data_IF_889623009977
#
_entry.id   IF_889623009977
#
_cell.length_a   1.000
_cell.length_b   1.000
_cell.length_c   1.000
_cell.angle_alpha   90.00
_cell.angle_beta   90.00
_cell.angle_gamma   90.00
#
_symmetry.space_group_name_H-M   'P 1'
#
loop_
_entity.id
_entity.type
_entity.pdbx_description
1 polymer ?
#
# COMPACT_ATOMS: atom_id res chain seq x y z
N UNK A 1 33.02 63.28 19.59
CA UNK A 1 31.05 62.63 19.88
C UNK A 1 31.26 63.09 18.64
N UNK A 2 30.33 62.03 17.77
CA UNK A 2 29.53 62.20 16.74
C UNK A 2 28.70 60.65 15.99
N UNK A 3 28.00 60.00 16.46
CA UNK A 3 27.56 59.51 15.40
C UNK A 3 27.77 58.03 14.72
N UNK A 4 27.58 56.98 15.35
CA UNK A 4 27.33 55.80 15.34
C UNK A 4 26.25 55.83 13.82
N UNK A 5 26.28 55.55 13.01
CA UNK A 5 25.47 54.77 11.75
C UNK A 5 25.07 53.51 11.60
N UNK A 6 24.70 53.27 12.45
CA UNK A 6 24.13 51.73 12.47
C UNK A 6 23.21 51.69 11.55
N UNK A 7 23.39 51.29 10.35
CA UNK A 7 22.77 50.90 9.48
C UNK A 7 22.28 49.13 9.58
N UNK A 8 21.47 49.16 10.22
CA UNK A 8 20.35 48.69 10.60
C UNK A 8 20.11 47.74 8.96
N UNK A 9 20.50 46.89 8.70
CA UNK A 9 20.43 46.46 7.00
C UNK A 9 19.57 45.32 7.34
N UNK A 10 18.05 45.12 7.89
CA UNK A 10 17.10 44.43 7.77
C UNK A 10 17.31 43.13 6.80
N UNK A 11 18.14 42.19 7.46
CA UNK A 11 18.25 40.82 6.22
C UNK A 11 17.15 39.79 6.93
N UNK A 12 16.10 40.34 6.38
CA UNK A 12 14.66 39.25 6.01
C UNK A 12 15.24 38.35 5.20
N UNK A 13 16.14 37.05 5.68
CA UNK A 13 16.09 35.90 5.15
C UNK A 13 14.93 35.52 4.75
N UNK A 14 14.06 35.38 3.91
CA UNK A 14 12.94 34.71 3.08
C UNK A 14 13.72 33.13 2.98
N UNK A 15 13.87 32.59 4.24
CA UNK A 15 13.99 31.12 3.65
C UNK A 15 12.69 30.46 3.28
N UNK A 16 12.63 30.77 1.71
CA UNK A 16 11.76 29.68 0.88
C UNK A 16 12.43 28.47 0.97
N UNK A 17 12.97 27.78 2.04
CA UNK A 17 13.42 26.39 1.85
C UNK A 17 12.35 25.41 1.07
N UNK A 18 12.47 25.22 -0.18
CA UNK A 18 11.91 24.54 -1.23
C UNK A 18 11.37 23.27 0.32
N UNK A 19 10.73 22.90 1.16
CA UNK A 19 9.97 21.86 1.65
C UNK A 19 9.98 21.03 0.24
N UNK A 20 10.99 19.68 0.33
CA UNK A 20 10.87 18.93 -0.66
C UNK A 20 9.56 17.95 -0.21
N UNK A 21 8.41 18.41 -0.73
CA UNK A 21 7.48 17.18 -0.46
C UNK A 21 7.70 15.79 -0.43
N UNK A 22 7.42 15.67 0.88
CA UNK A 22 7.51 14.16 1.33
C UNK A 22 6.97 12.99 0.50
N UNK A 23 7.49 12.08 0.35
CA UNK A 23 6.50 11.17 -1.16
C UNK A 23 6.55 9.63 -0.15
N UNK A 24 6.23 8.95 -0.74
CA UNK A 24 5.86 7.19 -0.23
C UNK A 24 6.06 6.80 -1.91
N UNK A 25 7.23 6.15 -2.10
CA UNK A 25 7.68 5.57 -3.30
C UNK A 25 6.81 4.36 -3.83
N UNK A 26 7.27 3.88 -4.89
CA UNK A 26 6.17 1.92 -5.03
C UNK A 26 7.23 1.20 -4.23
N UNK A 27 8.38 1.58 -4.21
CA UNK A 27 9.40 0.61 -3.32
C UNK A 27 9.39 0.59 -2.01
N UNK A 28 8.60 1.45 -1.31
CA UNK A 28 8.75 1.66 0.23
C UNK A 28 7.28 0.45 0.08
N UNK A 29 6.41 0.96 -0.61
CA UNK A 29 5.00 0.30 -0.28
C UNK A 29 5.35 -1.10 -0.65
N UNK A 30 6.27 -1.68 -1.81
CA UNK A 30 6.52 -2.77 -1.75
C UNK A 30 7.31 -3.76 -1.16
N UNK A 31 8.39 -3.00 -0.28
CA UNK A 31 9.26 -3.28 0.96
C UNK A 31 7.90 -3.77 1.79
N UNK A 32 7.46 -2.78 2.39
CA UNK A 32 6.16 -2.73 3.36
C UNK A 32 5.34 -3.95 3.37
N UNK A 33 4.70 -3.99 2.06
CA UNK A 33 3.93 -5.46 1.66
C UNK A 33 4.58 -6.86 1.55
N UNK A 34 5.86 -7.04 1.22
CA UNK A 34 6.20 -8.10 1.23
C UNK A 34 7.07 -8.22 2.48
N UNK A 35 7.79 -7.42 3.19
CA UNK A 35 8.19 -7.56 4.50
C UNK A 35 7.23 -7.56 5.86
N UNK A 36 6.54 -6.99 5.76
CA UNK A 36 5.37 -6.45 6.91
C UNK A 36 3.97 -7.22 7.05
N UNK A 37 3.53 -7.47 5.93
CA UNK A 37 2.24 -7.90 5.98
C UNK A 37 2.28 -9.79 5.49
N UNK A 38 3.17 -10.65 5.51
CA UNK A 38 3.48 -11.78 5.20
C UNK A 38 2.50 -12.27 4.93
N UNK A 39 1.74 -12.18 3.99
CA UNK A 39 0.41 -12.86 3.97
C UNK A 39 0.07 -14.44 3.94
N UNK A 40 0.20 -15.06 4.47
CA UNK A 40 0.67 -16.73 4.92
C UNK A 40 -0.70 -17.32 5.84
N UNK A 41 -0.89 -17.88 4.81
CA UNK A 41 -2.68 -18.69 5.72
C UNK A 41 -2.15 -20.24 5.66
N UNK A 42 -2.62 -20.50 6.72
CA UNK A 42 -2.40 -21.90 7.35
C UNK A 42 -2.84 -22.14 7.93
N UNK A 43 -4.12 -22.88 7.25
CA UNK A 43 -5.66 -23.62 8.46
C UNK A 43 -5.82 -24.94 7.92
N UNK A 44 -6.70 -25.63 8.95
CA UNK A 44 -6.76 -27.15 8.75
C UNK A 44 -5.89 -27.89 10.12
N UNK A 45 -6.42 -29.12 9.49
CA UNK A 45 -5.57 -30.66 10.09
C UNK A 45 -4.79 -31.72 9.06
N UNK A 46 -4.30 -32.62 9.50
CA UNK A 46 -3.23 -33.22 9.04
C UNK A 46 -4.17 -33.63 7.27
N UNK A 47 -5.69 -33.54 7.09
CA UNK A 47 -6.17 -34.48 6.25
C UNK A 47 -6.99 -33.36 5.49
N UNK A 48 -7.36 -32.71 6.13
CA UNK A 48 -7.91 -31.14 4.61
C UNK A 48 -7.52 -29.97 5.80
N UNK A 49 -6.83 -28.59 5.10
CA UNK A 49 -6.33 -27.91 5.07
C UNK A 49 -6.40 -26.90 3.64
N UNK A 50 -5.72 -25.52 3.75
CA UNK A 50 -5.29 -24.64 2.88
C UNK A 50 -4.08 -23.89 3.85
N UNK A 51 -2.85 -23.82 2.51
CA UNK A 51 -1.97 -23.01 2.84
C UNK A 51 -1.68 -22.20 1.50
N UNK A 52 -1.53 -20.89 2.22
CA UNK A 52 -1.90 -19.91 1.16
C UNK A 52 -0.83 -18.98 1.16
N UNK A 53 0.30 -18.65 0.35
CA UNK A 53 1.41 -17.58 0.50
C UNK A 53 1.11 -16.74 -0.31
N UNK A 54 1.37 -15.71 -0.25
CA UNK A 54 1.22 -14.80 -1.45
C UNK A 54 3.38 -13.70 -1.49
N UNK A 55 3.75 -13.70 -2.42
CA UNK A 55 4.95 -13.39 -2.70
C UNK A 55 4.91 -11.94 -3.57
N UNK A 56 5.71 -11.96 -3.92
CA UNK A 56 6.89 -10.96 -5.29
C UNK A 56 5.41 -9.77 -5.24
N UNK A 57 5.04 -9.02 -4.22
CA UNK A 57 4.11 -8.17 -4.47
C UNK A 57 4.74 -7.14 -5.20
N UNK A 58 4.24 -6.29 -6.07
CA UNK A 58 4.58 -5.27 -7.40
C UNK A 58 3.35 -4.42 -7.04
N UNK A 59 3.79 -2.56 -6.84
CA UNK A 59 2.42 -1.89 -6.87
C UNK A 59 2.96 -1.23 -8.16
N UNK A 60 2.32 -0.13 -7.92
CA UNK A 60 2.31 0.93 -9.28
C UNK A 60 1.37 2.07 -8.78
N UNK A 61 1.88 3.22 -8.80
CA UNK A 61 1.11 4.17 -8.37
C UNK A 61 0.62 4.91 -10.14
N UNK A 62 -0.31 5.73 -10.53
CA UNK A 62 -0.60 6.57 -10.57
C UNK A 62 -0.68 6.22 -12.74
N UNK A 63 -0.75 5.03 -13.26
CA UNK A 63 -1.33 4.78 -14.26
C UNK A 63 -2.76 5.01 -14.46
N UNK A 64 -3.47 4.39 -13.55
CA UNK A 64 -4.98 5.89 -13.44
C UNK A 64 -5.01 6.87 -12.17
N UNK A 65 -5.93 7.96 -12.91
CA UNK A 65 -6.22 8.78 -11.91
C UNK A 65 -6.48 8.00 -10.31
N UNK A 66 -5.39 8.38 -9.34
CA UNK A 66 -6.17 8.39 -7.77
C UNK A 66 -6.02 6.61 -7.71
N UNK A 67 -5.37 5.96 -8.55
CA UNK A 67 -5.17 4.19 -8.31
C UNK A 67 -4.17 3.98 -7.93
N UNK A 68 -3.83 2.65 -7.20
CA UNK A 68 -2.86 1.92 -6.92
C UNK A 68 -3.00 0.66 -7.51
N UNK A 69 -2.24 0.04 -8.72
CA UNK A 69 -2.01 -1.28 -9.07
C UNK A 69 -1.18 -2.11 -8.14
N UNK A 70 -1.90 -3.59 -8.08
CA UNK A 70 -0.85 -4.17 -7.12
C UNK A 70 -1.21 -5.21 -7.81
N UNK A 71 0.64 -6.06 -8.24
CA UNK A 71 0.68 -7.39 -8.85
C UNK A 71 0.95 -8.33 -8.22
N UNK A 72 0.08 -9.59 -7.55
CA UNK A 72 1.12 -10.29 -6.68
C UNK A 72 1.40 -11.64 -7.09
N UNK A 73 2.30 -12.79 -6.71
CA UNK A 73 2.41 -14.54 -7.29
C UNK A 73 2.03 -14.77 -5.75
N UNK A 74 0.76 -15.66 -5.62
CA UNK A 74 0.33 -15.99 -4.73
C UNK A 74 0.68 -17.51 -5.02
N UNK A 75 0.98 -18.69 -3.78
CA UNK A 75 0.84 -20.26 -3.95
C UNK A 75 -0.10 -20.60 -3.17
N UNK A 76 -1.11 -21.20 -4.02
CA UNK A 76 -2.29 -22.35 -3.36
C UNK A 76 -1.97 -23.24 -2.75
N UNK A 77 -1.91 -23.92 -1.72
CA UNK A 77 -2.55 -25.91 -1.76
C UNK A 77 -3.74 -26.01 -0.83
N UNK A 78 -4.44 -26.59 -1.27
CA UNK A 78 -5.21 -27.16 -0.47
C UNK A 78 -5.22 -28.81 -0.44
N UNK A 79 -5.20 -29.22 0.72
CA UNK A 79 -5.56 -30.68 1.24
C UNK A 79 -6.44 -31.15 1.10
N UNK A 80 -6.73 -32.16 0.53
CA UNK A 80 -8.35 -32.75 0.41
C UNK A 80 -8.01 -34.03 -0.24
N UNK A 81 -8.70 -35.35 0.56
CA UNK A 81 -8.26 -36.98 0.35
C UNK A 81 -9.45 -36.44 -1.14
N UNK A 82 -10.01 -36.27 -1.36
CA UNK A 82 -10.63 -36.26 -2.85
C UNK A 82 -10.45 -35.41 -3.81
N UNK A 83 -9.97 -34.02 -3.70
CA UNK A 83 -9.72 -33.07 -4.78
C UNK A 83 -8.50 -32.13 -4.39
N UNK A 84 -7.63 -32.85 -4.27
CA UNK A 84 -6.45 -31.81 -3.74
C UNK A 84 -5.80 -30.72 -4.77
N UNK A 85 -5.59 -29.36 -4.45
CA UNK A 85 -5.12 -28.21 -5.40
C UNK A 85 -3.82 -27.50 -5.08
N UNK A 86 -3.22 -28.03 -6.07
CA UNK A 86 -2.04 -27.03 -6.20
C UNK A 86 -1.76 -26.22 -6.64
N UNK A 87 -1.53 -24.89 -7.06
CA UNK A 87 -1.74 -23.40 -8.05
C UNK A 87 -0.76 -22.46 -7.21
N UNK A 88 -0.12 -21.86 -8.75
CA UNK A 88 0.63 -21.01 -8.51
C UNK A 88 -0.78 -19.86 -9.39
N UNK A 89 -0.82 -18.75 -8.80
CA UNK A 89 -1.83 -17.73 -9.12
C UNK A 89 -0.80 -16.21 -9.12
N UNK A 90 -1.06 -15.53 -10.45
CA UNK A 90 -0.92 -13.72 -10.56
C UNK A 90 -1.92 -13.49 -10.77
N UNK A 91 -2.21 -12.34 -10.04
CA UNK A 91 -3.19 -11.24 -9.46
C UNK A 91 -2.66 -10.30 -10.20
N UNK A 92 -3.45 -9.52 -10.50
CA UNK A 92 -3.46 -8.07 -10.44
C UNK A 92 -5.08 -7.42 -10.20
N UNK A 93 -4.45 -6.70 -8.92
CA UNK A 93 -5.94 -5.49 -8.19
C UNK A 93 -5.87 -4.02 -8.54
N UNK A 94 -6.58 -3.12 -8.66
CA UNK A 94 -6.78 -2.00 -8.48
C UNK A 94 -7.18 -1.52 -7.20
N UNK A 95 -6.56 -0.41 -6.47
CA UNK A 95 -7.32 -0.16 -5.38
C UNK A 95 -7.19 1.55 -5.39
N UNK A 96 -8.39 2.15 -4.33
CA UNK A 96 -7.74 3.61 -3.98
C UNK A 96 -6.93 3.63 -2.74
N UNK A 97 -5.81 4.13 -2.64
CA UNK A 97 -5.19 4.43 -1.62
C UNK A 97 -5.82 5.96 -0.68
N UNK A 98 -6.00 5.55 0.31
CA UNK A 98 -6.09 6.48 1.18
C UNK A 98 -5.78 6.75 2.77
N UNK A 99 -5.22 8.42 3.11
CA UNK A 99 -4.56 8.23 4.46
C UNK A 99 -5.35 8.30 5.55
N UNK A 100 -4.98 8.18 6.62
CA UNK A 100 -5.60 8.33 7.71
C UNK A 100 -4.57 8.79 9.30
N UNK A 101 -4.85 10.56 8.82
CA UNK A 101 -4.17 10.80 9.68
C UNK A 101 -4.34 10.81 11.32
N UNK A 102 -5.29 9.83 12.10
CA UNK A 102 -5.24 9.18 13.62
C UNK A 102 -4.23 8.20 13.67
N UNK A 103 -3.66 7.56 12.50
CA UNK A 103 -3.10 6.44 12.75
C UNK A 103 -1.87 6.23 11.52
N UNK A 104 -1.62 7.64 11.32
CA UNK A 104 -0.65 7.84 10.41
C UNK A 104 0.11 6.79 9.30
N UNK A 105 -1.25 6.18 8.40
CA UNK A 105 -1.11 4.62 8.17
C UNK A 105 -1.91 5.03 6.10
N UNK A 106 -1.56 4.54 5.73
CA UNK A 106 -2.01 3.89 4.44
C UNK A 106 -2.98 3.02 3.77
N UNK A 107 -4.20 3.15 3.49
CA UNK A 107 -5.09 2.18 3.49
C UNK A 107 -5.46 2.12 2.27
N UNK A 108 -6.32 0.61 1.71
CA UNK A 108 -6.91 0.81 0.12
C UNK A 108 -8.27 0.76 0.39
N UNK A 109 -8.91 0.75 -0.48
CA UNK A 109 -10.40 1.00 -0.32
C UNK A 109 -10.73 0.64 -1.78
N UNK A 110 -12.06 0.07 -2.30
CA UNK A 110 -12.64 -0.17 -3.57
C UNK A 110 -11.85 -1.24 -4.32
N UNK A 111 -11.21 -2.08 -3.90
CA UNK A 111 -10.42 -3.36 -4.19
C UNK A 111 -10.95 -3.60 -5.63
N UNK A 112 -10.16 -3.71 -6.30
CA UNK A 112 -10.81 -4.70 -7.56
C UNK A 112 -9.73 -5.82 -8.03
N UNK A 113 -10.45 -7.04 -8.59
CA UNK A 113 -9.62 -8.06 -9.23
C UNK A 113 -9.66 -7.42 -11.07
N UNK A 114 -8.59 -7.06 -11.17
CA UNK A 114 -8.75 -6.82 -12.95
C UNK A 114 -7.83 -7.79 -13.66
N UNK A 115 -7.45 -8.83 -13.34
CA UNK A 115 -6.66 -10.38 -13.64
C UNK A 115 -6.31 -11.01 -12.94
N UNK A 116 -6.77 -12.34 -13.12
CA UNK A 116 -6.40 -13.16 -12.33
C UNK A 116 -5.33 -14.46 -13.38
N UNK A 117 -4.41 -14.71 -13.82
CA UNK A 117 -4.26 -15.97 -14.23
C UNK A 117 -3.90 -17.10 -13.11
N UNK A 118 -3.51 -18.35 -13.66
CA UNK A 118 -3.46 -19.63 -12.84
C UNK A 118 -2.40 -20.55 -13.21
N UNK A 119 -1.83 -21.80 -12.99
CA UNK A 119 -0.97 -22.64 -13.21
C UNK A 119 -1.60 -23.34 -12.26
N UNK A 120 -2.10 -24.95 -12.35
CA UNK A 120 -2.83 -25.25 -13.59
C UNK A 120 -4.05 -24.31 -14.24
N UNK A 121 -4.21 -24.04 -15.63
CA UNK A 121 -5.05 -22.76 -15.89
C UNK A 121 -6.70 -23.21 -16.30
N UNK A 122 -6.85 -24.43 -15.06
CA UNK A 122 -8.58 -24.59 -14.92
C UNK A 122 -9.15 -23.92 -13.94
N UNK A 123 -7.92 -23.74 -12.59
CA UNK A 123 -8.05 -23.20 -11.23
C UNK A 123 -8.71 -21.76 -11.47
N UNK A 124 -8.29 -20.95 -12.72
CA UNK A 124 -8.71 -19.29 -13.19
C UNK A 124 -10.41 -19.80 -12.94
N UNK A 125 -10.60 -20.24 -14.02
CA UNK A 125 -12.29 -20.15 -13.75
C UNK A 125 -13.18 -21.13 -12.24
N UNK A 126 -12.40 -21.50 -11.65
CA UNK A 126 -12.83 -21.63 -10.36
C UNK A 126 -12.92 -20.93 -9.24
N UNK A 127 -11.56 -20.11 -9.15
CA UNK A 127 -11.42 -18.68 -8.48
C UNK A 127 -12.45 -18.11 -8.97
N UNK A 128 -12.89 -17.32 -10.60
CA UNK A 128 -14.05 -16.77 -10.85
C UNK A 128 -15.65 -16.95 -10.16
N UNK A 129 -15.70 -18.16 -9.72
CA UNK A 129 -16.67 -18.35 -9.14
C UNK A 129 -17.19 -18.26 -8.11
N UNK A 130 -15.67 -18.18 -6.82
CA UNK A 130 -15.47 -17.76 -5.93
C UNK A 130 -15.06 -16.17 -5.10
N UNK A 131 -14.34 -15.62 -6.44
CA UNK A 131 -13.79 -13.94 -6.34
C UNK A 131 -14.95 -13.08 -5.92
N UNK A 132 -16.33 -13.04 -6.08
CA UNK A 132 -17.10 -11.98 -5.25
C UNK A 132 -16.63 -12.30 -3.74
N UNK A 133 -17.29 -13.26 -3.47
CA UNK A 133 -17.02 -13.59 -1.92
C UNK A 133 -15.46 -12.94 -1.28
N UNK A 134 -14.51 -13.94 -1.89
CA UNK A 134 -12.80 -13.39 -1.49
C UNK A 134 -13.00 -11.72 -1.51
N UNK A 135 -13.48 -10.92 -2.53
CA UNK A 135 -13.23 -9.89 -3.03
C UNK A 135 -13.79 -9.15 -1.61
N UNK A 136 -14.99 -9.51 -1.29
CA UNK A 136 -15.72 -8.77 -0.16
C UNK A 136 -14.84 -9.09 1.37
N UNK A 137 -14.43 -10.15 1.43
CA UNK A 137 -13.19 -10.46 2.14
C UNK A 137 -11.48 -9.54 2.35
N UNK A 138 -11.48 -9.58 1.12
CA UNK A 138 -10.48 -8.92 0.82
C UNK A 138 -10.23 -7.39 1.16
N UNK A 139 -11.57 -6.63 0.60
CA UNK A 139 -11.76 -5.33 0.68
C UNK A 139 -11.76 -4.85 2.56
N UNK A 140 -12.82 -5.65 3.09
CA UNK A 140 -12.41 -5.31 4.27
C UNK A 140 -11.26 -5.42 4.77
N UNK A 141 -10.80 -6.24 4.70
CA UNK A 141 -9.11 -6.49 5.01
C UNK A 141 -8.27 -5.54 5.02
N UNK A 142 -8.23 -5.10 3.61
CA UNK A 142 -7.69 -4.19 3.32
C UNK A 142 -8.19 -2.28 3.64
N UNK A 143 -9.19 -2.38 3.71
CA UNK A 143 -9.99 -0.89 4.67
C UNK A 143 -9.74 -0.72 6.37
N UNK A 144 -9.18 -1.62 7.00
CA UNK A 144 -8.48 -1.89 8.33
C UNK A 144 -7.34 -2.11 8.29
N UNK A 145 -7.19 -2.93 7.36
CA UNK A 145 -5.30 -3.23 7.80
C UNK A 145 -4.66 -2.02 6.95
N UNK A 146 -3.36 -1.11 7.92
CA UNK A 146 -2.56 -0.62 6.75
C UNK A 146 -1.76 -1.17 5.63
N UNK A 147 -1.98 -1.06 4.39
CA UNK A 147 -0.62 -1.24 3.68
C UNK A 147 0.78 -0.39 3.70
N UNK A 148 0.83 0.48 4.45
CA UNK A 148 2.26 0.89 4.99
C UNK A 148 1.74 2.09 6.26
N UNK A 149 2.42 2.29 7.14
CA UNK A 149 2.62 2.68 8.18
C UNK A 149 4.09 4.10 8.38
N UNK A 150 3.79 5.05 8.46
CA UNK A 150 4.59 6.15 8.25
C UNK A 150 5.51 6.03 9.96
N UNK A 151 6.51 6.02 9.37
CA UNK A 151 7.82 5.73 10.43
C UNK A 151 7.96 7.23 11.71
N UNK A 152 7.16 6.86 12.72
CA UNK A 152 7.36 8.10 13.62
C UNK A 152 9.17 8.08 14.14
N UNK A 153 10.07 7.01 14.24
CA UNK A 153 11.07 7.26 14.87
C UNK A 153 12.08 8.00 14.51
N UNK A 154 11.87 8.52 13.05
CA UNK A 154 12.46 9.61 12.44
C UNK A 154 12.06 10.63 12.98
N UNK A 155 12.87 11.90 13.25
CA UNK A 155 12.13 13.19 13.69
C UNK A 155 11.21 13.47 12.48
N UNK A 156 11.86 13.44 11.41
CA UNK A 156 11.56 14.27 10.34
C UNK A 156 10.64 13.41 9.82
N UNK A 157 10.00 12.62 9.76
CA UNK A 157 8.90 11.62 9.11
C UNK A 157 7.73 11.73 10.10
N UNK A 158 8.12 11.80 11.56
CA UNK A 158 7.14 12.10 12.87
C UNK A 158 6.32 13.54 12.23
N UNK A 159 7.19 14.31 11.74
CA UNK A 159 6.68 15.74 11.79
C UNK A 159 5.96 15.54 10.42
N UNK A 160 6.67 15.51 9.45
CA UNK A 160 5.51 15.15 8.17
C UNK A 160 4.14 14.32 8.56
N UNK A 161 4.24 13.27 9.17
CA UNK A 161 2.91 12.19 9.68
C UNK A 161 2.17 13.44 10.19
N UNK A 162 2.61 14.00 10.77
CA UNK A 162 1.54 15.25 11.66
C UNK A 162 1.09 15.76 11.31
N UNK A 163 1.46 16.67 10.05
CA UNK A 163 1.50 18.07 9.26
C UNK A 163 0.69 16.79 8.16
N UNK A 164 0.68 15.57 7.75
CA UNK A 164 -0.31 15.02 6.98
C UNK A 164 -1.66 15.01 7.20
N UNK A 165 -2.76 15.55 5.91
CA UNK A 165 -3.94 15.86 5.85
C UNK A 165 -4.91 14.72 5.21
N UNK A 166 -3.79 14.46 3.75
CA UNK A 166 -4.12 13.63 2.79
C UNK A 166 -2.92 13.11 2.10
N UNK A 167 -3.30 12.00 1.22
CA UNK A 167 -2.36 11.80 0.04
C UNK A 167 -3.12 12.17 -1.32
N UNK A 168 -2.28 12.31 -2.39
CA UNK A 168 -1.96 12.70 -3.51
C UNK A 168 -1.59 11.22 -4.23
N UNK A 169 -2.03 10.78 -5.04
CA UNK A 169 -1.46 9.80 -5.79
C UNK A 169 -0.98 10.54 -7.23
N UNK A 170 0.20 10.24 -7.48
CA UNK A 170 1.37 10.90 -8.34
C UNK A 170 2.03 9.39 -9.10
N UNK A 171 2.26 9.44 -10.39
CA UNK A 171 3.04 8.81 -11.20
C UNK A 171 4.24 8.23 -10.52
N UNK A 172 4.14 7.32 -9.53
CA UNK A 172 5.36 6.02 -9.28
C UNK A 172 5.14 6.67 -7.61
N UNK A 173 4.74 7.35 -6.98
CA UNK A 173 4.65 7.70 -5.74
C UNK A 173 3.20 8.19 -4.78
N UNK A 174 2.85 8.55 -3.75
CA UNK A 174 2.12 8.89 -2.70
C UNK A 174 2.79 9.90 -2.86
N UNK A 175 1.96 11.26 -2.05
CA UNK A 175 2.65 12.66 -1.95
C UNK A 175 1.64 12.96 -0.94
N UNK A 176 2.28 12.78 0.16
CA UNK A 176 1.43 13.47 1.18
C UNK A 176 1.91 15.08 1.09
N UNK A 177 0.15 15.44 1.92
CA UNK A 177 -0.17 16.91 1.11
C UNK A 177 -0.43 16.99 2.94
N UNK A 178 -0.80 18.49 3.60
CA UNK A 178 -0.45 19.26 4.42
C UNK A 178 -1.69 20.20 4.85
N UNK A 179 -2.77 20.76 3.44
CA UNK A 179 -3.70 21.07 3.29
C UNK A 179 -4.99 20.23 3.77
N UNK A 180 -5.95 21.02 3.98
CA UNK A 180 -7.63 20.32 4.00
C UNK A 180 -7.65 20.45 2.43
N UNK A 181 -8.32 20.39 1.52
CA UNK A 181 -8.69 20.60 0.07
C UNK A 181 -8.80 21.79 -0.47
#
# INVERSE_FOLDING_TARGET
>A
MKLLKVAFASAVLLLTGCVSQYSITEKELEGYLNDEMHFEVKQGNQIFGIDLRVNDIKVTLGDKPNTMGVSAVTVVKVRNPMLPINADLVTQFEAQPWYDATNHSVYLRNLRLVKVESKPKDIEKAIGSIAPQLMGFLTQFLETQPVYVVDMKESKQALVADMTKRIEVKPGKLVLVFDEE
#
